data_IF_961487037088
#
_entry.id   IF_961487037088
#
_cell.length_a   1.000
_cell.length_b   1.000
_cell.length_c   1.000
_cell.angle_alpha   90.00
_cell.angle_beta   90.00
_cell.angle_gamma   90.00
#
_symmetry.space_group_name_H-M   'P 1'
#
loop_
_entity.id
_entity.type
_entity.pdbx_description
1 polymer ?
#
# COMPACT_ATOMS: atom_id res chain seq x y z
N UNK A 1 12.49 3.27 -16.79
CA UNK A 1 12.53 2.72 -15.43
C UNK A 1 10.84 3.39 -14.71
N UNK A 2 10.97 1.80 -13.93
CA UNK A 2 9.86 2.34 -13.09
C UNK A 2 9.91 2.50 -11.92
N UNK A 3 8.88 3.36 -10.90
CA UNK A 3 8.59 3.14 -9.67
C UNK A 3 7.49 2.93 -9.22
N UNK A 4 7.34 2.35 -7.55
CA UNK A 4 6.37 1.93 -6.78
C UNK A 4 6.55 2.23 -6.05
N UNK A 5 4.96 2.56 -5.02
CA UNK A 5 4.56 2.87 -3.67
C UNK A 5 4.85 2.09 -3.16
N UNK A 6 5.72 1.43 -2.34
CA UNK A 6 5.80 0.66 -1.35
C UNK A 6 5.31 0.85 0.02
N UNK A 7 4.52 -0.04 0.66
CA UNK A 7 4.13 0.39 1.89
C UNK A 7 4.92 -0.65 2.90
N UNK A 8 5.37 -1.96 2.49
CA UNK A 8 5.43 -3.24 3.46
C UNK A 8 4.42 -3.86 3.42
N UNK A 9 2.97 -3.37 3.35
CA UNK A 9 1.48 -4.37 2.97
C UNK A 9 1.34 -4.91 1.84
N UNK A 10 0.56 -5.65 2.27
CA UNK A 10 -0.04 -7.53 0.95
C UNK A 10 0.26 -6.98 -0.20
N UNK A 11 -0.69 -5.67 -0.59
CA UNK A 11 -1.38 -5.33 -1.84
C UNK A 11 0.18 -4.62 -2.45
N UNK A 12 0.67 -3.88 -2.01
CA UNK A 12 2.02 -2.64 -2.36
C UNK A 12 3.03 -3.89 -2.78
N UNK A 13 2.97 -4.88 -1.30
CA UNK A 13 4.40 -6.20 -1.85
C UNK A 13 3.37 -6.89 -2.91
N UNK A 14 2.18 -7.47 -3.43
CA UNK A 14 1.94 -8.31 -4.47
C UNK A 14 2.00 -7.41 -5.95
N UNK A 15 2.02 -6.11 -5.47
CA UNK A 15 2.24 -5.18 -6.92
C UNK A 15 3.85 -5.41 -7.39
N UNK A 16 4.36 -5.53 -6.66
CA UNK A 16 6.14 -5.15 -6.74
C UNK A 16 6.36 -6.50 -7.37
N UNK A 17 6.01 -7.73 -6.54
CA UNK A 17 6.23 -9.13 -7.08
C UNK A 17 5.70 -9.26 -8.44
N UNK A 18 4.87 -8.92 -8.56
CA UNK A 18 3.83 -8.88 -10.45
C UNK A 18 4.74 -8.05 -10.76
N UNK A 19 5.30 -6.84 -10.42
CA UNK A 19 6.19 -6.09 -11.38
C UNK A 19 7.36 -6.78 -11.77
N UNK A 20 8.30 -7.19 -10.90
CA UNK A 20 9.16 -8.36 -11.38
C UNK A 20 8.74 -9.31 -12.32
N UNK A 21 7.70 -9.87 -11.66
CA UNK A 21 7.12 -11.16 -12.82
C UNK A 21 7.27 -10.46 -14.32
N UNK A 22 6.85 -9.46 -14.58
CA UNK A 22 6.46 -9.50 -16.23
C UNK A 22 7.26 -7.99 -16.93
N UNK A 23 7.92 -7.06 -15.85
CA UNK A 23 8.84 -6.55 -16.87
C UNK A 23 10.12 -6.63 -16.42
N UNK A 24 10.91 -6.73 -17.67
CA UNK A 24 12.63 -6.61 -17.55
C UNK A 24 12.98 -5.37 -17.42
N UNK A 25 13.43 -5.16 -16.43
CA UNK A 25 14.14 -3.57 -16.01
C UNK A 25 14.13 -3.29 -14.13
N UNK A 26 15.51 -2.12 -14.15
CA UNK A 26 15.31 -1.60 -12.76
C UNK A 26 13.54 -1.18 -12.50
N UNK A 27 13.39 -1.32 -10.71
CA UNK A 27 12.22 -1.19 -10.02
C UNK A 27 13.00 -0.23 -9.15
N UNK A 28 12.55 0.81 -8.74
CA UNK A 28 12.60 2.01 -7.43
C UNK A 28 11.23 1.72 -6.90
N UNK A 29 11.63 1.48 -5.25
CA UNK A 29 10.62 1.55 -4.60
C UNK A 29 10.62 2.71 -3.82
N UNK A 30 9.73 3.18 -3.69
CA UNK A 30 9.36 4.47 -2.53
C UNK A 30 8.59 4.42 -1.57
N UNK A 31 8.80 4.34 0.07
CA UNK A 31 8.09 4.10 1.39
C UNK A 31 7.98 5.82 1.27
N UNK A 32 6.45 6.17 2.39
CA UNK A 32 6.51 7.51 2.38
C UNK A 32 6.17 7.11 4.04
N UNK A 33 7.09 7.95 4.91
CA UNK A 33 7.01 8.10 6.29
C UNK A 33 5.90 9.08 6.79
N UNK A 34 4.66 9.12 6.92
CA UNK A 34 3.31 10.52 6.75
C UNK A 34 3.44 10.52 8.34
N UNK A 35 4.40 10.13 9.37
CA UNK A 35 3.65 10.70 11.00
C UNK A 35 2.67 9.09 10.76
N UNK A 36 2.67 8.39 10.64
CA UNK A 36 2.15 6.76 11.18
C UNK A 36 2.22 6.66 12.56
N UNK A 37 1.43 6.08 13.40
CA UNK A 37 1.13 5.61 14.60
C UNK A 37 2.14 4.66 14.77
N UNK A 38 2.50 3.62 13.83
CA UNK A 38 3.48 2.54 13.97
C UNK A 38 4.25 2.28 12.34
N UNK A 39 5.80 2.27 12.71
CA UNK A 39 6.90 2.12 11.73
C UNK A 39 6.77 1.21 11.11
N UNK A 40 6.57 -0.27 11.69
CA UNK A 40 6.81 -1.44 11.21
C UNK A 40 6.59 -1.73 10.23
N UNK A 41 6.05 -1.54 9.29
CA UNK A 41 5.12 -1.15 7.85
C UNK A 41 6.60 -1.10 6.89
N UNK A 42 7.18 0.05 7.72
CA UNK A 42 8.23 0.64 6.50
C UNK A 42 9.28 -0.35 7.02
N UNK A 43 10.14 -0.24 8.04
CA UNK A 43 10.69 -1.79 8.11
C UNK A 43 10.49 -3.22 7.32
N UNK A 44 9.39 -3.33 7.32
CA UNK A 44 8.96 -4.29 6.50
C UNK A 44 8.92 -3.98 4.81
N UNK A 45 9.10 -2.93 4.68
CA UNK A 45 8.91 -2.46 3.27
C UNK A 45 10.11 -2.32 2.81
N UNK A 46 11.38 -2.26 3.81
CA UNK A 46 12.45 -1.72 3.41
C UNK A 46 13.24 -3.65 3.21
N UNK A 47 12.89 -3.93 3.91
CA UNK A 47 13.18 -5.69 3.91
C UNK A 47 12.78 -5.89 2.68
N UNK A 48 11.63 -5.82 1.92
CA UNK A 48 10.83 -6.67 0.94
C UNK A 48 11.66 -5.94 -0.41
N UNK A 49 11.86 -4.74 -0.02
CA UNK A 49 12.86 -3.78 -1.36
C UNK A 49 13.64 -4.65 -1.76
N UNK A 50 14.00 -5.26 -0.56
CA UNK A 50 15.76 -6.21 -0.01
C UNK A 50 16.02 -7.02 -0.63
N UNK A 51 14.70 -8.04 -0.49
CA UNK A 51 14.09 -9.27 -0.96
C UNK A 51 13.61 -9.35 -2.61
N UNK A 52 13.38 -8.15 -2.68
CA UNK A 52 12.96 -8.03 -4.46
C UNK A 52 14.20 -7.62 -5.03
N UNK A 53 15.44 -6.96 -4.79
CA UNK A 53 16.32 -6.36 -5.33
C UNK A 53 16.27 -5.73 -6.35
N UNK A 54 15.27 -4.32 -5.80
CA UNK A 54 15.23 -3.28 -6.18
C UNK A 54 16.09 -2.69 -6.34
N UNK A 55 16.36 -1.54 -7.59
CA UNK A 55 17.38 -0.69 -8.09
C UNK A 55 17.58 0.19 -6.90
N UNK A 56 16.53 0.91 -6.25
CA UNK A 56 16.74 1.69 -4.94
C UNK A 56 15.46 1.48 -4.42
N UNK A 57 15.71 2.32 -3.04
CA UNK A 57 14.16 2.12 -2.11
C UNK A 57 14.34 3.49 -1.47
N UNK A 58 13.38 4.11 -1.63
CA UNK A 58 13.63 5.57 -1.03
C UNK A 58 12.41 5.24 0.07
N UNK A 59 12.78 6.97 1.38
CA UNK A 59 11.95 6.91 2.02
C UNK A 59 11.62 8.12 2.26
N UNK A 60 10.34 8.89 1.69
CA UNK A 60 10.04 10.22 1.49
C UNK A 60 9.42 10.42 3.14
N UNK A 61 9.69 11.53 3.71
CA UNK A 61 8.65 12.24 5.32
C UNK A 61 7.52 13.21 4.39
N UNK A 62 6.84 13.02 4.76
CA UNK A 62 5.75 13.89 4.71
C UNK A 62 4.48 13.63 6.05
N UNK A 63 4.60 14.84 7.13
CA UNK A 63 4.13 15.24 7.89
C UNK A 63 2.30 15.34 8.02
N UNK A 64 1.83 14.18 8.00
CA UNK A 64 0.19 14.90 8.09
C UNK A 64 -0.05 14.16 9.52
N UNK A 65 0.44 14.06 10.20
CA UNK A 65 -0.16 13.97 11.73
C UNK A 65 -0.35 15.70 12.07
N UNK A 66 1.12 16.76 11.77
CA UNK A 66 0.25 18.12 11.61
C UNK A 66 -0.76 18.36 11.24
N UNK A 67 -1.59 17.82 10.35
CA UNK A 67 -2.83 18.09 9.70
C UNK A 67 -3.96 18.05 11.20
N UNK A 68 -3.78 17.06 11.74
CA UNK A 68 -4.87 16.56 13.15
C UNK A 68 -5.94 15.95 12.63
N UNK A 69 -6.44 15.53 13.39
CA UNK A 69 -8.03 14.41 13.38
C UNK A 69 -7.73 13.40 13.23
N UNK A 70 -7.13 12.00 13.12
CA UNK A 70 -6.89 10.90 12.36
C UNK A 70 -6.44 10.32 13.16
N UNK A 71 -7.04 8.92 13.34
CA UNK A 71 -6.98 7.88 14.45
C UNK A 71 -5.17 7.33 13.91
N UNK A 72 -4.75 7.22 12.36
CA UNK A 72 -3.38 6.83 11.96
C UNK A 72 -2.39 7.67 12.35
N UNK A 73 -2.41 8.52 12.73
CA UNK A 73 -1.42 9.51 12.58
C UNK A 73 -1.53 10.18 14.18
N UNK A 74 -3.28 10.52 14.98
CA UNK A 74 -2.76 10.67 16.14
C UNK A 74 -2.91 9.52 17.21
N UNK A 75 -1.61 9.38 18.06
CA UNK A 75 -1.48 8.50 19.06
C UNK A 75 -2.82 8.57 20.04
N UNK A 76 -3.92 9.54 20.58
CA UNK A 76 -4.74 9.60 21.27
C UNK A 76 -6.24 9.43 21.01
N UNK A 77 -6.24 8.83 19.87
CA UNK A 77 -7.76 8.63 19.06
C UNK A 77 -7.75 6.60 18.87
N UNK A 78 -8.56 6.19 19.66
CA UNK A 78 -8.77 5.18 19.11
C UNK A 78 -8.96 4.29 18.10
N UNK A 79 -8.42 3.33 17.22
CA UNK A 79 -8.64 3.06 15.81
C UNK A 79 -9.54 1.64 16.25
N UNK A 80 -10.74 2.11 15.15
CA UNK A 80 -12.27 2.04 15.06
C UNK A 80 -11.91 0.35 15.09
N UNK A 81 -13.00 -0.98 15.47
CA UNK A 81 -13.08 -2.23 15.26
C UNK A 81 -13.35 -2.14 14.16
N UNK A 82 -13.56 -3.79 13.22
CA UNK A 82 -14.25 -3.91 12.18
C UNK A 82 -15.79 -4.26 12.61
N UNK A 83 -16.06 -4.30 13.53
CA UNK A 83 -17.23 -4.42 14.04
C UNK A 83 -17.92 -2.91 14.27
N UNK A 84 -17.31 -2.01 14.17
CA UNK A 84 -17.46 -0.55 14.40
C UNK A 84 -18.60 -0.25 12.95
N UNK A 85 -18.16 -0.64 11.55
CA UNK A 85 -18.46 -0.27 10.59
C UNK A 85 -18.27 1.16 10.55
N UNK A 86 -16.84 1.49 11.15
CA UNK A 86 -16.38 2.79 10.83
C UNK A 86 -15.06 3.15 9.93
N UNK A 87 -14.65 2.11 9.50
CA UNK A 87 -13.90 2.01 8.91
C UNK A 87 -13.48 3.93 7.74
N UNK A 88 -14.62 4.74 7.53
CA UNK A 88 -14.51 6.26 7.12
C UNK A 88 -13.67 7.04 8.25
N UNK A 89 -13.48 6.90 9.42
CA UNK A 89 -13.18 7.38 10.44
C UNK A 89 -11.49 7.46 10.40
N UNK A 90 -11.02 6.30 9.35
CA UNK A 90 -9.46 6.19 9.74
C UNK A 90 -9.08 6.67 8.57
N UNK A 91 -9.94 7.67 7.30
CA UNK A 91 -10.02 8.45 6.25
C UNK A 91 -9.29 9.42 6.44
N UNK A 92 -7.59 9.43 6.14
CA UNK A 92 -6.81 11.28 6.15
C UNK A 92 -7.27 11.64 4.55
N UNK A 93 -7.57 12.47 5.38
CA UNK A 93 -8.69 13.27 3.42
C UNK A 93 -6.98 13.59 2.09
N UNK A 94 -7.43 13.30 1.12
CA UNK A 94 -6.25 13.37 -0.01
C UNK A 94 -5.30 12.77 0.18
N UNK A 95 -4.66 11.57 1.21
CA UNK A 95 -4.00 11.10 1.47
C UNK A 95 -3.19 10.35 0.62
N UNK A 96 -3.95 9.31 -0.70
CA UNK A 96 -3.54 8.98 -2.39
C UNK A 96 -3.24 10.23 -3.31
N UNK A 97 -3.43 11.62 -3.20
CA UNK A 97 -3.11 12.23 -3.88
C UNK A 97 -1.54 13.32 -3.40
N UNK A 98 -1.64 13.21 -2.15
CA UNK A 98 -0.49 13.62 -1.38
C UNK A 98 0.59 12.69 -1.80
N UNK A 99 0.29 11.40 -1.64
CA UNK A 99 1.41 10.49 -2.34
C UNK A 99 1.78 10.13 -3.29
N UNK A 100 0.83 9.88 -4.70
CA UNK A 100 1.07 10.16 -5.76
C UNK A 100 1.84 11.31 -6.30
N UNK A 101 1.76 12.61 -5.79
CA UNK A 101 2.29 14.18 -5.94
C UNK A 101 3.54 14.19 -5.41
N UNK A 102 3.50 13.26 -4.01
CA UNK A 102 5.13 13.45 -3.29
C UNK A 102 6.41 12.56 -4.12
N UNK A 103 5.51 11.13 -4.54
CA UNK A 103 5.94 10.29 -5.62
C UNK A 103 6.70 10.63 -7.08
N UNK A 104 5.54 10.87 -7.35
CA UNK A 104 5.64 11.91 -8.56
C UNK A 104 6.99 13.33 -8.87
N UNK A 105 6.84 13.95 -7.86
CA UNK A 105 8.12 14.96 -7.86
C UNK A 105 9.21 14.34 -7.28
N UNK A 106 9.17 13.40 -6.77
CA UNK A 106 10.69 12.42 -6.62
C UNK A 106 11.18 11.79 -7.99
N UNK A 107 10.14 11.24 -8.83
CA UNK A 107 10.30 10.22 -9.68
C UNK A 107 10.95 11.15 -11.20
N UNK A 108 10.28 12.66 -10.97
CA UNK A 108 10.85 13.73 -11.93
C UNK A 108 12.43 13.77 -11.79
N UNK A 109 12.71 14.01 -10.27
CA UNK A 109 14.49 14.13 -10.29
C UNK A 109 14.93 13.51 -10.85
N UNK A 110 14.88 11.63 -10.80
CA UNK A 110 15.70 9.97 -11.29
C UNK A 110 15.06 10.43 -12.74
N UNK A 111 14.31 10.99 -13.75
CA UNK A 111 13.60 11.04 -14.76
C UNK A 111 12.61 9.61 -14.90
N UNK A 112 12.20 9.29 -13.47
CA UNK A 112 10.88 8.39 -14.04
C UNK A 112 10.00 9.01 -14.33
N UNK A 113 8.62 8.37 -15.40
CA UNK A 113 7.46 8.77 -15.76
C UNK A 113 6.60 7.82 -15.12
N UNK A 114 6.69 6.42 -15.05
CA UNK A 114 5.68 5.22 -15.10
C UNK A 114 5.83 5.25 -13.14
N UNK A 115 4.32 5.48 -12.96
CA UNK A 115 4.89 5.27 -10.97
C UNK A 115 3.36 4.53 -10.74
N UNK A 116 4.22 3.24 -10.30
CA UNK A 116 2.91 2.21 -9.71
C UNK A 116 2.37 1.92 -8.65
N UNK A 117 0.81 2.32 -8.38
CA UNK A 117 0.22 2.13 -6.83
C UNK A 117 -0.96 0.82 -7.05
N UNK A 118 -1.17 0.57 -5.61
CA UNK A 118 -1.78 -0.68 -5.66
C UNK A 118 -3.21 -0.39 -4.63
N UNK A 119 -4.40 0.88 -4.92
CA UNK A 119 -5.50 1.07 -5.09
C UNK A 119 -6.16 -0.29 -4.99
N UNK A 120 -6.96 -1.15 -4.35
CA UNK A 120 -7.99 -2.13 -4.62
C UNK A 120 -9.50 -1.84 -4.62
N UNK A 121 -10.03 -3.05 -4.81
CA UNK A 121 -11.30 -2.22 -5.22
C UNK A 121 -12.61 -2.64 -3.73
N UNK A 122 -11.65 -3.32 -3.17
CA UNK A 122 -12.25 -3.26 -1.60
C UNK A 122 -12.57 -1.93 -0.69
N UNK A 123 -11.54 -0.77 -1.02
CA UNK A 123 -11.64 0.61 -0.45
C UNK A 123 -12.59 1.54 -1.76
N UNK A 124 -13.20 0.92 -2.53
CA UNK A 124 -14.10 1.32 -3.49
C UNK A 124 -15.08 2.53 -2.81
N UNK A 125 -16.05 1.58 -1.86
CA UNK A 125 -16.88 2.15 -1.45
C UNK A 125 -16.67 3.36 0.09
N UNK A 126 -15.61 3.26 0.17
CA UNK A 126 -14.69 4.35 1.36
C UNK A 126 -14.16 5.17 0.97
N UNK A 127 -13.20 5.28 -0.37
CA UNK A 127 -12.38 6.14 -0.76
C UNK A 127 -12.26 6.35 -2.06
N UNK A 128 -12.91 7.94 -2.61
CA UNK A 128 -12.94 8.26 -3.89
C UNK A 128 -11.24 7.96 -4.99
N UNK A 129 -10.31 8.41 -4.05
CA UNK A 129 -9.17 8.25 -4.42
C UNK A 129 -8.33 7.03 -5.07
N UNK A 130 -9.37 6.10 -4.26
CA UNK A 130 -8.79 4.79 -4.79
C UNK A 130 -9.37 3.81 -6.14
N UNK A 131 -9.88 4.87 -6.74
CA UNK A 131 -10.80 4.47 -8.17
C UNK A 131 -9.82 5.39 -9.50
N UNK A 132 -10.08 4.52 -10.40
CA UNK A 132 -9.27 4.75 -12.17
C UNK A 132 -9.72 6.16 -12.53
N UNK A 133 -10.97 6.56 -12.31
CA UNK A 133 -11.09 8.35 -12.89
C UNK A 133 -10.02 9.03 -12.18
N UNK A 134 -9.78 8.92 -10.51
CA UNK A 134 -9.07 9.91 -9.88
C UNK A 134 -7.34 9.61 -10.41
N UNK A 135 -6.93 9.06 -10.53
CA UNK A 135 -5.65 8.69 -11.22
C UNK A 135 -5.58 9.28 -12.79
N UNK A 136 -6.45 9.24 -13.64
CA UNK A 136 -6.54 9.76 -14.71
C UNK A 136 -6.44 10.97 -14.54
N UNK A 137 -7.54 11.38 -13.76
CA UNK A 137 -7.41 13.04 -13.51
C UNK A 137 -6.14 13.77 -13.09
N UNK A 138 -5.28 12.89 -12.29
CA UNK A 138 -4.06 13.26 -11.31
C UNK A 138 -2.99 13.32 -12.81
N UNK A 139 -2.80 11.85 -13.25
CA UNK A 139 -1.74 12.05 -14.26
C UNK A 139 -1.98 13.45 -15.63
N UNK A 140 -3.45 13.79 -16.08
CA UNK A 140 -3.48 15.16 -16.39
C UNK A 140 -2.68 16.54 -15.71
N UNK A 141 -3.04 15.93 -14.43
CA UNK A 141 -2.31 17.33 -13.28
C UNK A 141 -0.60 17.16 -13.46
N UNK A 142 -0.45 15.76 -13.80
CA UNK A 142 1.01 15.64 -13.32
C UNK A 142 1.87 16.22 -14.74
N UNK A 143 1.13 15.80 -15.94
CA UNK A 143 1.84 16.20 -17.33
C UNK A 143 1.35 17.60 -17.59
N UNK A 144 0.56 18.63 -17.34
CA UNK A 144 0.78 20.15 -17.11
C UNK A 144 1.61 20.63 -15.86
N UNK A 145 1.83 19.96 -15.28
CA UNK A 145 2.60 20.42 -14.17
C UNK A 145 4.45 19.99 -14.10
N UNK A 146 4.33 19.54 -15.35
CA UNK A 146 6.00 18.81 -15.55
C UNK A 146 6.50 19.79 -16.32
N UNK A 147 8.28 19.86 -15.65
CA UNK A 147 8.93 21.08 -16.49
C UNK A 147 9.15 20.94 -17.80
N UNK A 148 8.81 19.64 -18.36
CA UNK A 148 8.94 19.45 -19.83
C UNK A 148 8.15 18.34 -20.05
N UNK A 149 7.80 18.29 -21.51
CA UNK A 149 6.66 17.04 -21.38
C UNK A 149 7.17 16.10 -21.37
N UNK A 150 6.51 15.49 -20.62
CA UNK A 150 6.74 13.89 -20.00
C UNK A 150 5.47 12.95 -20.49
N UNK A 151 5.76 11.76 -20.61
CA UNK A 151 4.44 10.86 -20.45
C UNK A 151 4.64 9.94 -18.92
N UNK A 152 3.79 11.08 -18.14
CA UNK A 152 3.48 10.86 -16.53
C UNK A 152 2.12 9.40 -16.92
N UNK A 153 3.10 8.37 -15.89
CA UNK A 153 1.57 7.59 -16.01
C UNK A 153 1.36 6.83 -14.26
N UNK A 154 0.73 7.06 -14.24
CA UNK A 154 -0.17 6.34 -13.16
C UNK A 154 0.01 4.99 -12.92
N UNK A 155 0.05 4.03 -12.82
CA UNK A 155 -0.56 2.47 -13.21
C UNK A 155 -1.04 1.72 -12.17
N UNK A 156 -2.60 1.67 -11.66
CA UNK A 156 -3.12 1.36 -10.67
C UNK A 156 -3.95 -0.44 -11.23
N UNK A 157 -2.46 -1.53 -11.51
CA UNK A 157 -3.24 -2.31 -12.02
C UNK A 157 -4.10 -3.54 -11.31
N UNK A 158 -4.37 -3.09 -9.84
CA UNK A 158 -5.54 -3.59 -9.17
C UNK A 158 -6.44 -3.24 -8.44
N UNK A 159 -6.57 -2.00 -9.35
CA UNK A 159 -7.81 -0.98 -8.77
C UNK A 159 -8.95 -1.36 -9.28
N UNK A 160 -9.38 -2.48 -9.59
CA UNK A 160 -10.50 -3.36 -10.05
C UNK A 160 -10.82 -4.83 -9.50
N UNK A 161 -9.52 -5.15 -8.79
CA UNK A 161 -9.35 -6.90 -7.70
C UNK A 161 -9.68 -6.38 -6.28
N UNK A 162 -10.76 -7.54 -5.99
CA UNK A 162 -10.66 -7.41 -4.42
C UNK A 162 -9.73 -8.31 -3.55
N UNK A 163 -9.24 -8.15 -2.57
CA UNK A 163 -8.58 -9.03 -1.96
C UNK A 163 -8.04 -10.62 -1.77
N UNK A 164 -9.13 -11.10 -1.77
CA UNK A 164 -9.00 -12.62 -2.20
C UNK A 164 -7.95 -12.78 -3.46
N UNK A 165 -8.20 -11.97 -5.07
CA UNK A 165 -8.01 -12.07 -6.28
C UNK A 165 -6.65 -11.24 -6.06
N UNK A 166 -5.94 -10.57 -5.31
CA UNK A 166 -4.31 -10.10 -4.89
C UNK A 166 -3.72 -11.40 -4.11
N UNK A 167 -4.39 -12.07 -3.20
CA UNK A 167 -3.45 -13.72 -2.48
C UNK A 167 -3.49 -14.54 -3.31
N UNK A 168 -4.75 -14.54 -4.37
CA UNK A 168 -4.57 -15.46 -5.14
C UNK A 168 -3.25 -15.12 -6.09
N UNK A 169 -3.15 -13.94 -6.54
CA UNK A 169 -1.87 -13.84 -7.31
C UNK A 169 -0.95 -13.83 -6.69
N UNK A 170 -0.17 -13.27 -5.62
CA UNK A 170 0.72 -13.17 -4.86
C UNK A 170 1.04 -14.62 -4.35
N UNK A 171 0.07 -15.72 -4.07
CA UNK A 171 0.46 -17.06 -3.87
C UNK A 171 1.23 -17.72 -5.00
N UNK A 172 0.27 -17.47 -6.01
CA UNK A 172 0.78 -17.79 -7.84
C UNK A 172 2.12 -17.38 -7.82
N UNK A 173 2.77 -15.97 -7.33
CA UNK A 173 4.23 -15.65 -7.60
C UNK A 173 5.22 -15.35 -6.75
N UNK A 174 4.66 -16.74 -5.32
CA UNK A 174 5.90 -16.55 -4.29
C UNK A 174 6.04 -15.76 -3.24
N UNK A 175 5.25 -14.81 -3.65
CA UNK A 175 4.85 -13.38 -2.08
C UNK A 175 5.08 -13.78 -0.76
N UNK A 176 6.08 -13.36 -0.39
CA UNK A 176 6.85 -13.89 1.27
C UNK A 176 5.82 -12.86 1.84
N UNK A 177 4.72 -13.63 2.24
CA UNK A 177 3.70 -12.12 2.89
C UNK A 177 4.34 -12.48 4.18
N UNK A 178 4.62 -13.42 4.81
CA UNK A 178 5.53 -13.87 6.13
C UNK A 178 6.55 -12.34 6.46
N UNK A 179 6.69 -11.56 5.37
CA UNK A 179 7.54 -10.26 5.47
C UNK A 179 6.69 -8.92 4.91
N UNK A 180 5.34 -9.41 5.23
CA UNK A 180 4.22 -8.14 4.92
C UNK A 180 4.28 -8.12 6.54
N UNK A 181 3.48 -6.51 6.63
CA UNK A 181 2.87 -5.92 7.66
C UNK A 181 0.99 -5.37 7.72
N UNK A 182 0.38 -5.81 8.18
CA UNK A 182 -1.14 -5.26 7.61
C UNK A 182 -1.92 -4.87 9.05
N UNK A 183 -1.18 -5.03 9.96
CA UNK A 183 -1.81 -4.88 11.70
C UNK A 183 -2.11 -3.59 11.69
N UNK A 184 -3.01 -2.63 11.86
CA UNK A 184 -3.58 -1.44 12.36
C UNK A 184 -2.86 -1.25 13.57
N UNK A 185 -2.40 -2.12 14.22
CA UNK A 185 -2.26 -1.47 15.83
C UNK A 185 -0.89 -1.95 16.13
N UNK A 186 -0.07 -1.98 14.27
CA UNK A 186 1.36 -2.06 14.81
C UNK A 186 1.60 -3.24 15.24
N UNK A 187 1.14 -4.70 15.79
CA UNK A 187 1.84 -5.67 16.24
C UNK A 187 1.68 -6.62 15.34
N UNK A 188 2.94 -7.06 16.23
CA UNK A 188 4.25 -8.53 15.44
C UNK A 188 4.42 -9.54 16.72
N UNK A 189 3.43 -10.37 16.90
CA UNK A 189 1.96 -11.25 16.27
C UNK A 189 1.40 -10.08 15.71
N UNK A 190 0.69 -10.31 14.81
CA UNK A 190 -0.36 -9.15 14.35
C UNK A 190 -1.86 -9.01 15.10
N UNK A 191 -2.77 -8.87 15.36
CA UNK A 191 -3.55 -8.76 16.03
C UNK A 191 -4.79 -9.62 16.26
N UNK A 192 -4.99 -9.56 14.66
CA UNK A 192 -6.34 -10.56 14.14
C UNK A 192 -7.58 -10.02 14.31
N UNK A 193 -7.61 -8.96 15.14
CA UNK A 193 -9.12 -8.51 15.11
C UNK A 193 -9.63 -7.13 14.52
N UNK A 194 -8.25 -6.35 13.95
CA UNK A 194 -8.64 -5.13 13.35
C UNK A 194 -9.44 -5.42 11.92
N UNK A 195 -10.11 -4.36 11.09
CA UNK A 195 -10.54 -4.35 10.23
C UNK A 195 -9.47 -4.85 8.82
N UNK A 196 -8.14 -4.38 8.88
CA UNK A 196 -7.12 -5.05 7.93
C UNK A 196 -6.94 -6.49 8.45
N UNK A 197 -6.61 -6.80 9.30
CA UNK A 197 -6.21 -8.76 9.82
C UNK A 197 -7.48 -9.34 9.19
N UNK A 198 -8.94 -8.89 9.91
CA UNK A 198 -9.85 -9.45 9.03
C UNK A 198 -9.54 -9.64 7.76
N UNK A 199 -9.61 -8.67 7.62
CA UNK A 199 -9.60 -8.64 5.36
C UNK A 199 -8.46 -9.64 4.80
N UNK A 200 -7.71 -9.50 5.60
CA UNK A 200 -6.17 -10.56 5.33
C UNK A 200 -6.81 -11.73 5.01
N UNK A 201 -6.73 -12.02 6.32
CA UNK A 201 -7.62 -13.79 7.01
C UNK A 201 -8.19 -14.15 6.21
N UNK A 202 -9.52 -13.16 5.56
CA UNK A 202 -10.65 -13.53 5.21
C UNK A 202 -10.42 -13.96 3.19
N UNK A 203 -9.33 -13.32 2.53
CA UNK A 203 -8.56 -13.29 1.88
C UNK A 203 -8.04 -14.62 1.87
N UNK A 204 -6.93 -14.89 2.82
CA UNK A 204 -6.05 -16.37 2.59
C UNK A 204 -7.35 -17.08 3.05
N UNK A 205 -8.23 -17.39 3.63
CA UNK A 205 -9.12 -18.42 3.87
C UNK A 205 -10.38 -18.86 2.39
N UNK A 206 -10.41 -17.71 1.24
CA UNK A 206 -11.09 -17.66 0.53
C UNK A 206 -10.27 -18.10 -0.95
N UNK A 207 -8.93 -18.35 -0.47
CA UNK A 207 -7.90 -18.90 -1.20
C UNK A 207 -7.65 -20.54 -0.77
N UNK A 208 -8.17 -21.12 0.65
CA UNK A 208 -7.83 -22.03 0.61
C UNK A 208 -6.13 -22.20 1.52
N UNK A 209 -5.58 -21.01 1.96
CA UNK A 209 -4.71 -20.72 2.11
C UNK A 209 -4.27 -20.14 3.36
N UNK A 210 -3.24 -21.10 4.45
CA UNK A 210 -3.01 -20.18 5.55
C UNK A 210 -1.88 -19.01 5.69
N UNK A 211 -2.99 -18.01 5.90
CA UNK A 211 -1.73 -16.79 6.48
C UNK A 211 -0.41 -17.09 6.77
N UNK A 212 0.88 -16.80 6.38
CA UNK A 212 1.93 -17.11 7.19
C UNK A 212 2.34 -15.91 8.66
N UNK A 213 1.39 -15.10 8.70
CA UNK A 213 1.80 -14.18 9.55
C UNK A 213 1.26 -14.96 10.89
N UNK A 214 2.10 -14.95 12.11
CA UNK A 214 1.62 -14.72 13.60
C UNK A 214 0.73 -14.10 14.42
N UNK A 215 -0.32 -14.20 14.93
CA UNK A 215 -1.45 -13.72 15.84
C UNK A 215 -1.66 -13.78 17.03
N UNK A 216 -2.11 -12.40 17.50
CA UNK A 216 -1.67 -12.86 18.92
C UNK A 216 -3.33 -13.20 19.94
N UNK A 217 -4.28 -13.29 18.89
CA UNK A 217 -5.52 -14.17 19.36
C UNK A 217 -5.81 -15.23 18.67
N UNK A 218 -6.06 -16.63 19.31
CA UNK A 218 -6.44 -17.79 19.36
C UNK A 218 -6.57 -18.31 17.97
N UNK A 219 -7.07 -19.16 18.11
CA UNK A 219 -7.40 -19.90 16.52
C UNK A 219 -6.27 -19.93 15.20
N UNK A 220 -5.83 -20.53 15.36
CA UNK A 220 -5.81 -21.11 13.35
C UNK A 220 -6.60 -22.09 12.86
N UNK A 221 -7.36 -20.74 12.67
CA UNK A 221 -8.45 -21.48 11.51
C UNK A 221 -8.34 -22.17 10.27
N UNK A 222 -8.57 -23.81 10.24
CA UNK A 222 -7.91 -24.53 9.50
C UNK A 222 -8.62 -24.76 8.06
#
# INVERSE_FOLDING_TARGET
>A
MTAILLSGGMDSTTLLWWLKARQPGPIHAISIDYGQRHRIELECAARLAHLAEVAAHEMLALDLAALGGNPLTDPTVDVPTAESKRQRDTVVPFRNMLFATLAAAYCATKGIVDLYMAPVKDDYAAYRDCRRPFYDSLEQSLRLGAAHDAPWAIHTPFVKLWKQDIVALGLKLGVPYGETHTCYEGLRPACGVCDACCERLAAFAANRACDPLAYAAGEKTL
#
